data_IF_911699120968
#
_entry.id   IF_911699120968
#
_cell.length_a   1.000
_cell.length_b   1.000
_cell.length_c   1.000
_cell.angle_alpha   90.00
_cell.angle_beta   90.00
_cell.angle_gamma   90.00
#
_symmetry.space_group_name_H-M   'P 1'
#
loop_
_entity.id
_entity.type
_entity.pdbx_description
1 polymer ?
#
# COMPACT_ATOMS: atom_id res chain seq x y z
N UNK A 1 14.15 -22.61 18.84
CA UNK A 1 12.87 -21.54 18.00
C UNK A 1 12.70 -20.67 17.78
N UNK A 2 12.10 -20.18 17.09
CA UNK A 2 12.11 -18.79 16.45
C UNK A 2 10.84 -18.54 15.89
N UNK A 3 9.99 -17.35 16.81
CA UNK A 3 9.17 -16.18 16.09
C UNK A 3 9.72 -15.47 14.91
N UNK A 4 8.61 -14.68 14.11
CA UNK A 4 8.49 -13.89 13.25
C UNK A 4 7.60 -13.22 13.25
N UNK A 5 7.37 -11.88 13.25
CA UNK A 5 6.58 -11.24 13.43
C UNK A 5 6.58 -10.19 12.51
N UNK A 6 5.63 -9.87 11.54
CA UNK A 6 6.03 -8.73 10.54
C UNK A 6 4.92 -7.54 10.37
N UNK A 7 5.57 -6.36 10.06
CA UNK A 7 4.87 -4.92 10.03
C UNK A 7 4.57 -4.42 11.55
N UNK A 8 3.26 -4.59 11.62
CA UNK A 8 2.71 -4.08 12.67
C UNK A 8 1.62 -4.70 13.64
N UNK A 9 2.17 -5.98 13.60
CA UNK A 9 1.96 -7.08 14.36
C UNK A 9 2.43 -7.54 15.08
N UNK A 10 1.78 -6.63 16.45
CA UNK A 10 2.30 -6.86 17.90
C UNK A 10 1.52 -7.47 18.84
N UNK A 11 1.87 -7.96 19.29
CA UNK A 11 0.88 -9.13 20.48
C UNK A 11 1.28 -9.01 21.28
N UNK A 12 0.59 -8.14 22.48
CA UNK A 12 1.61 -8.09 23.93
C UNK A 12 1.21 -9.53 24.59
N UNK A 13 0.13 -10.69 24.14
CA UNK A 13 -0.09 -11.51 25.17
C UNK A 13 1.09 -12.74 24.14
N UNK A 14 0.98 -12.63 22.57
CA UNK A 14 2.08 -13.56 22.45
C UNK A 14 2.98 -13.14 22.93
N UNK A 15 3.91 -12.18 22.51
CA UNK A 15 5.20 -11.57 22.95
C UNK A 15 5.26 -12.22 24.65
N UNK A 16 4.58 -11.71 25.49
CA UNK A 16 4.61 -12.50 26.52
C UNK A 16 4.95 -14.08 27.28
N UNK A 17 4.10 -14.82 26.46
CA UNK A 17 4.00 -16.15 26.27
C UNK A 17 5.45 -16.76 25.78
N UNK A 18 5.64 -16.09 24.55
CA UNK A 18 7.10 -16.75 23.91
C UNK A 18 8.35 -16.74 24.71
N UNK A 19 8.05 -15.09 25.37
CA UNK A 19 9.68 -14.54 26.41
C UNK A 19 9.50 -15.85 27.48
N UNK A 20 8.20 -16.37 27.76
CA UNK A 20 8.07 -17.18 29.31
C UNK A 20 9.06 -18.57 28.94
N UNK A 21 8.55 -19.06 27.26
CA UNK A 21 9.44 -19.85 26.57
C UNK A 21 10.54 -20.02 26.14
N UNK A 22 11.46 -18.61 26.24
CA UNK A 22 12.47 -18.23 25.87
C UNK A 22 12.87 -18.63 24.20
N UNK A 23 11.45 -18.41 23.85
CA UNK A 23 11.66 -18.66 21.97
C UNK A 23 12.07 -16.87 21.63
N UNK A 24 13.38 -17.19 20.80
CA UNK A 24 13.78 -15.91 20.06
C UNK A 24 12.45 -14.82 19.09
N UNK A 25 12.57 -13.68 19.27
CA UNK A 25 11.41 -13.07 18.45
C UNK A 25 12.24 -11.50 17.84
N UNK A 26 11.84 -12.17 16.09
CA UNK A 26 12.19 -11.25 15.63
C UNK A 26 10.66 -10.42 14.93
N UNK A 27 11.21 -9.10 14.53
CA UNK A 27 10.09 -8.08 14.01
C UNK A 27 10.85 -7.58 13.03
N UNK A 28 10.24 -7.98 11.52
CA UNK A 28 10.77 -7.88 10.32
C UNK A 28 9.70 -6.55 9.63
N UNK A 29 10.40 -5.79 9.21
CA UNK A 29 9.52 -4.87 8.29
C UNK A 29 8.67 -3.53 9.41
N UNK A 30 9.21 -3.72 10.18
CA UNK A 30 8.63 -2.81 11.26
C UNK A 30 7.78 -1.68 10.96
N UNK A 31 6.70 -1.37 11.58
CA UNK A 31 6.01 -0.16 10.96
C UNK A 31 6.16 0.37 11.98
N UNK A 32 6.06 1.46 12.72
CA UNK A 32 5.89 2.51 13.34
C UNK A 32 5.41 3.83 12.61
N UNK A 33 4.30 4.35 12.63
CA UNK A 33 3.95 5.72 12.31
C UNK A 33 3.78 6.66 13.19
N UNK A 34 4.15 8.07 12.73
CA UNK A 34 3.88 9.38 14.27
C UNK A 34 2.23 8.63 14.73
N UNK A 35 1.79 8.64 14.35
CA UNK A 35 0.23 8.24 15.00
C UNK A 35 -0.52 7.00 16.04
N UNK A 36 0.84 5.93 15.27
CA UNK A 36 1.29 4.55 15.76
C UNK A 36 2.10 5.32 17.15
N UNK A 37 3.10 5.58 16.89
CA UNK A 37 3.98 6.16 18.24
C UNK A 37 3.19 6.47 19.01
N UNK A 38 2.38 8.33 19.01
CA UNK A 38 1.19 9.18 19.69
C UNK A 38 0.74 7.81 20.93
N UNK A 39 -0.06 6.76 19.97
CA UNK A 39 -1.01 5.82 20.82
C UNK A 39 -0.02 5.11 21.77
N UNK A 40 1.55 4.33 21.51
CA UNK A 40 1.75 3.66 21.98
C UNK A 40 2.60 4.38 23.13
N UNK A 41 3.02 5.47 23.01
CA UNK A 41 3.82 6.81 24.30
C UNK A 41 2.79 6.67 25.37
N UNK A 42 1.61 6.91 25.05
CA UNK A 42 0.63 6.70 26.15
C UNK A 42 0.70 5.54 27.17
N UNK A 43 0.84 4.46 26.76
CA UNK A 43 1.12 3.41 27.53
C UNK A 43 2.37 3.25 28.41
N UNK A 44 3.22 4.33 28.32
CA UNK A 44 4.49 4.90 29.07
C UNK A 44 5.88 3.56 28.82
N UNK A 45 6.02 2.88 30.18
CA UNK A 45 7.01 1.50 30.43
C UNK A 45 6.51 0.63 29.67
N UNK A 46 5.14 0.33 29.47
CA UNK A 46 4.74 -0.57 28.87
C UNK A 46 4.89 -0.78 27.53
N UNK A 47 4.78 -0.21 26.98
CA UNK A 47 4.95 0.04 25.79
C UNK A 47 7.04 -0.41 25.12
N UNK A 48 7.80 0.29 26.20
CA UNK A 48 9.32 0.37 25.81
C UNK A 48 9.27 -1.41 26.85
N UNK A 49 8.73 -2.03 27.41
CA UNK A 49 9.13 -3.25 28.11
C UNK A 49 8.34 -4.21 26.83
N UNK A 50 7.13 -3.76 26.23
CA UNK A 50 6.68 -4.81 24.91
C UNK A 50 7.75 -4.80 23.56
N UNK A 51 8.18 -3.66 23.26
CA UNK A 51 8.81 -3.36 22.56
C UNK A 51 10.71 -4.10 22.31
N UNK A 52 10.95 -3.93 23.88
CA UNK A 52 12.20 -4.29 24.32
C UNK A 52 12.32 -6.11 24.38
N UNK A 53 10.91 -6.97 23.85
CA UNK A 53 10.90 -8.12 24.21
C UNK A 53 11.12 -8.92 23.03
N UNK A 54 11.61 -7.98 21.29
CA UNK A 54 12.53 -8.25 20.38
C UNK A 54 13.65 -8.68 20.78
N UNK A 55 14.23 -9.61 19.93
CA UNK A 55 16.07 -10.10 20.42
C UNK A 55 16.30 -8.95 18.88
N UNK A 56 15.50 -9.14 17.77
CA UNK A 56 16.14 -8.24 16.59
C UNK A 56 14.97 -7.48 15.90
N UNK A 57 15.20 -6.55 15.35
CA UNK A 57 14.14 -5.70 14.85
C UNK A 57 14.60 -4.64 13.59
N UNK A 58 13.70 -5.28 13.07
CA UNK A 58 14.23 -4.55 11.09
C UNK A 58 13.34 -3.75 10.90
N UNK A 59 13.33 -2.22 10.97
CA UNK A 59 12.18 -1.51 10.49
C UNK A 59 12.21 -1.35 9.37
N UNK A 60 10.94 -0.86 8.80
CA UNK A 60 10.81 -0.85 6.85
C UNK A 60 11.54 0.40 6.45
N UNK A 61 11.47 1.90 7.29
CA UNK A 61 12.05 2.90 6.69
C UNK A 61 12.88 3.55 8.33
N UNK A 62 13.34 4.75 7.84
CA UNK A 62 14.08 5.56 8.97
C UNK A 62 13.20 6.13 9.71
N UNK A 63 11.78 6.60 9.73
CA UNK A 63 11.01 7.17 10.72
C UNK A 63 10.64 6.31 11.34
N UNK A 64 10.06 4.98 10.96
CA UNK A 64 10.15 3.70 11.89
C UNK A 64 11.28 3.41 12.89
N UNK A 65 12.58 3.66 12.15
CA UNK A 65 13.54 3.10 12.89
C UNK A 65 13.49 4.57 14.23
N UNK A 66 13.59 5.57 13.89
CA UNK A 66 13.54 6.49 15.19
C UNK A 66 12.67 6.44 16.24
N UNK A 67 11.31 5.79 15.75
CA UNK A 67 10.40 5.85 16.69
C UNK A 67 10.35 4.64 17.62
N UNK A 68 11.23 3.28 17.01
CA UNK A 68 11.70 2.05 17.53
C UNK A 68 12.60 2.55 18.90
N UNK A 69 13.45 3.15 18.08
CA UNK A 69 14.73 3.58 19.42
C UNK A 69 14.29 4.46 20.70
N UNK A 70 12.81 5.30 20.35
CA UNK A 70 12.52 5.64 21.56
C UNK A 70 11.54 4.96 22.41
N UNK A 71 11.66 3.69 22.17
CA UNK A 71 11.00 2.23 22.75
C UNK A 71 11.95 1.77 23.66
N UNK A 72 13.32 2.29 23.31
CA UNK A 72 14.75 1.83 23.88
C UNK A 72 15.14 0.42 23.51
N UNK A 73 14.44 0.07 22.82
CA UNK A 73 14.45 -1.08 21.38
C UNK A 73 16.35 -1.19 21.05
N UNK A 74 17.05 -2.21 21.54
CA UNK A 74 18.21 -1.78 21.35
C UNK A 74 18.74 -2.78 20.16
N UNK A 75 18.31 -3.85 19.25
CA UNK A 75 18.83 -4.32 18.05
C UNK A 75 18.28 -4.36 17.34
N UNK A 76 18.13 -2.97 16.54
CA UNK A 76 17.52 -2.04 15.14
C UNK A 76 18.80 -2.18 14.28
N UNK A 77 18.55 -2.96 13.36
CA UNK A 77 18.77 -3.11 11.80
C UNK A 77 18.15 -2.91 10.72
N UNK A 78 18.88 -1.56 10.39
CA UNK A 78 17.68 -1.05 8.82
C UNK A 78 18.01 -1.46 7.42
N UNK A 79 17.45 -2.16 6.80
CA UNK A 79 17.96 -3.17 5.59
C UNK A 79 16.73 -2.54 4.60
N UNK A 80 16.14 -1.74 4.88
CA UNK A 80 15.24 -1.11 3.69
C UNK A 80 13.83 -2.21 3.86
N UNK A 81 12.92 -1.48 2.90
CA UNK A 81 11.20 -2.47 3.07
C UNK A 81 11.59 -3.20 2.13
N UNK A 82 11.18 -4.67 3.01
CA UNK A 82 10.57 -5.65 2.20
C UNK A 82 9.73 -6.08 0.91
N UNK A 83 9.46 -5.40 0.70
CA UNK A 83 8.05 -4.57 -0.75
C UNK A 83 8.85 -4.30 -2.07
N UNK A 84 10.45 -3.75 -1.39
CA UNK A 84 10.82 -3.26 -2.93
C UNK A 84 11.99 -4.71 -2.46
N UNK A 85 12.05 -5.28 -1.59
CA UNK A 85 12.93 -6.65 -2.37
C UNK A 85 12.66 -7.85 -3.45
N UNK A 86 11.68 -7.38 -3.70
CA UNK A 86 11.10 -8.42 -4.85
C UNK A 86 11.68 -8.42 -6.22
N UNK A 87 12.34 -8.96 -6.71
CA UNK A 87 12.83 -8.56 -7.95
C UNK A 87 11.84 -8.44 -8.55
N UNK A 88 11.71 -7.36 -9.46
CA UNK A 88 10.83 -6.79 -10.56
C UNK A 88 10.38 -7.86 -11.65
N UNK A 89 9.67 -8.93 -11.63
CA UNK A 89 9.34 -9.90 -12.94
C UNK A 89 8.21 -9.34 -13.55
N UNK A 90 9.25 -8.52 -14.28
CA UNK A 90 9.06 -7.63 -15.41
C UNK A 90 8.53 -8.38 -16.70
N UNK A 91 8.10 -9.26 -16.54
CA UNK A 91 7.96 -10.48 -17.86
C UNK A 91 6.17 -10.77 -18.48
N UNK A 92 5.27 -8.99 -17.54
CA UNK A 92 4.35 -8.77 -18.12
C UNK A 92 4.19 -8.53 -19.56
N UNK A 93 4.78 -9.15 -20.75
CA UNK A 93 4.31 -7.88 -22.34
C UNK A 93 3.41 -7.28 -22.59
N UNK A 94 3.31 -6.01 -22.06
CA UNK A 94 2.22 -5.33 -22.37
C UNK A 94 1.48 -5.67 -23.23
N UNK A 95 0.30 -5.45 -23.82
CA UNK A 95 -0.53 -6.09 -25.31
C UNK A 95 0.22 -4.94 -25.98
N UNK A 96 0.79 -5.23 -27.34
CA UNK A 96 1.73 -4.21 -28.34
C UNK A 96 0.07 -3.33 -28.74
N UNK A 97 -1.51 -3.73 -28.59
CA UNK A 97 -2.21 -2.56 -28.69
C UNK A 97 -2.42 -1.14 -28.01
N UNK A 98 -2.10 -1.71 -26.37
CA UNK A 98 -2.29 -1.01 -25.28
C UNK A 98 -0.74 0.13 -25.45
N UNK A 99 0.29 -0.69 -25.45
CA UNK A 99 1.26 0.06 -25.89
C UNK A 99 1.40 1.38 -27.10
N UNK A 100 1.09 0.78 -27.90
CA UNK A 100 0.44 1.71 -29.06
C UNK A 100 -0.53 2.70 -28.45
N UNK A 101 -1.27 2.59 -28.46
CA UNK A 101 -2.48 3.60 -27.37
C UNK A 101 -1.84 4.75 -26.37
N UNK A 102 -1.19 4.20 -25.36
CA UNK A 102 -0.61 5.06 -24.55
C UNK A 102 0.79 5.67 -25.32
N UNK A 103 1.49 5.43 -25.69
CA UNK A 103 2.61 6.38 -26.95
C UNK A 103 1.73 7.48 -27.70
N UNK A 104 0.34 7.34 -28.25
CA UNK A 104 0.10 8.52 -28.90
C UNK A 104 -1.12 9.00 -28.00
N UNK A 105 -1.05 9.05 -26.70
CA UNK A 105 -1.91 9.73 -25.91
C UNK A 105 -1.25 10.50 -24.33
N UNK A 106 -1.88 11.56 -23.74
CA UNK A 106 -1.45 11.71 -22.34
C UNK A 106 -2.34 10.76 -21.45
N UNK A 107 -1.80 10.42 -20.32
CA UNK A 107 -2.12 9.29 -19.67
C UNK A 107 -2.09 9.53 -18.53
N UNK A 108 -3.30 9.55 -17.35
CA UNK A 108 -3.36 10.05 -15.92
C UNK A 108 -4.08 8.62 -15.55
N UNK A 109 -3.68 8.18 -14.01
CA UNK A 109 -4.22 7.60 -13.26
C UNK A 109 -4.52 7.72 -12.12
N UNK A 110 -6.06 7.10 -11.55
CA UNK A 110 -6.64 6.94 -10.37
C UNK A 110 -6.86 5.20 -9.75
N UNK A 111 -5.44 5.08 -9.00
CA UNK A 111 -4.90 4.33 -8.64
C UNK A 111 -5.08 3.86 -6.55
N UNK A 112 -6.09 2.56 -6.75
CA UNK A 112 -6.38 2.28 -5.26
C UNK A 112 -7.41 3.27 -4.77
N UNK A 113 -8.56 3.53 -5.84
CA UNK A 113 -9.82 4.49 -5.13
C UNK A 113 -10.60 3.78 -4.68
N UNK A 114 -11.50 4.50 -3.65
CA UNK A 114 -12.52 4.05 -3.05
C UNK A 114 -13.84 4.61 -3.70
N UNK A 115 -14.96 4.23 -3.06
CA UNK A 115 -16.07 4.53 -3.37
C UNK A 115 -16.54 6.42 -3.42
N UNK A 116 -16.89 6.44 -4.87
CA UNK A 116 -16.99 7.64 -5.24
C UNK A 116 -15.83 8.69 -5.29
N UNK A 117 -14.69 7.89 -5.34
CA UNK A 117 -13.45 9.23 -5.64
C UNK A 117 -13.04 8.96 -7.10
N UNK A 118 -14.18 7.75 -7.71
CA UNK A 118 -14.28 7.42 -9.34
C UNK A 118 -14.88 8.39 -10.02
N UNK A 119 -16.17 8.98 -8.72
CA UNK A 119 -17.06 10.02 -9.68
C UNK A 119 -16.05 11.44 -9.72
N UNK A 120 -15.12 11.76 -8.72
CA UNK A 120 -14.51 12.94 -8.46
C UNK A 120 -13.66 12.69 -9.91
N UNK A 121 -13.37 11.72 -9.96
CA UNK A 121 -12.03 11.57 -10.89
C UNK A 121 -12.49 11.61 -12.55
N UNK A 122 -14.13 11.14 -12.77
CA UNK A 122 -14.60 11.34 -13.89
C UNK A 122 -14.77 12.65 -14.10
N UNK A 123 -15.16 13.38 -13.40
CA UNK A 123 -15.61 14.88 -13.36
C UNK A 123 -14.20 15.36 -13.98
N UNK A 124 -13.52 15.55 -13.46
CA UNK A 124 -11.87 16.24 -13.34
C UNK A 124 -11.26 15.62 -14.94
N UNK A 125 -12.01 14.37 -15.35
CA UNK A 125 -11.17 13.97 -16.44
C UNK A 125 -12.21 15.02 -17.86
N UNK A 126 -13.37 15.00 -17.34
CA UNK A 126 -14.41 15.66 -18.57
C UNK A 126 -13.87 16.78 -18.67
N UNK A 127 -13.57 17.28 -17.30
CA UNK A 127 -12.74 19.15 -16.92
C UNK A 127 -11.05 19.17 -18.55
N UNK A 128 -10.40 17.99 -18.04
CA UNK A 128 -9.19 18.08 -18.74
C UNK A 128 -9.62 17.84 -20.45
N UNK A 129 -10.34 17.04 -20.69
CA UNK A 129 -10.84 16.57 -22.19
C UNK A 129 -10.74 18.13 -22.86
N UNK A 130 -11.63 18.89 -21.80
CA UNK A 130 -11.89 20.23 -22.86
C UNK A 130 -10.26 20.80 -23.29
N UNK A 131 -9.37 20.80 -22.62
CA UNK A 131 -8.41 21.66 -22.96
C UNK A 131 -7.16 20.33 -23.54
N UNK A 132 -7.48 18.78 -23.44
CA UNK A 132 -6.30 17.88 -23.90
C UNK A 132 -7.28 16.70 -24.72
N UNK A 133 -7.44 17.21 -25.99
CA UNK A 133 -8.45 15.92 -26.64
C UNK A 133 -7.67 14.46 -26.46
N UNK A 134 -6.24 14.28 -27.10
CA UNK A 134 -5.75 13.22 -26.45
C UNK A 134 -5.33 12.54 -24.50
N UNK A 135 -6.45 12.65 -24.20
CA UNK A 135 -6.28 12.28 -22.84
C UNK A 135 -6.42 10.91 -22.47
N UNK A 136 -6.18 10.40 -21.70
CA UNK A 136 -6.64 8.83 -20.91
C UNK A 136 -6.35 8.51 -19.28
N UNK A 137 -7.71 8.48 -18.87
CA UNK A 137 -8.03 7.80 -17.26
C UNK A 137 -8.25 6.40 -17.20
N UNK A 138 -6.98 6.23 -16.66
CA UNK A 138 -7.02 4.40 -15.94
C UNK A 138 -7.41 4.72 -14.47
N UNK A 139 -8.39 3.73 -14.18
CA UNK A 139 -9.30 3.82 -13.32
C UNK A 139 -8.86 2.28 -12.42
N UNK A 140 -7.86 2.29 -11.64
CA UNK A 140 -7.42 1.21 -10.45
C UNK A 140 -8.32 0.73 -9.27
N UNK A 141 -9.02 0.35 -9.24
CA UNK A 141 -9.83 0.80 -7.75
C UNK A 141 -9.04 -0.30 -6.87
N UNK A 142 -9.65 -0.02 -5.26
CA UNK A 142 -8.61 -0.94 -4.15
C UNK A 142 -9.29 -2.04 -4.58
N UNK A 143 -10.82 -2.60 -4.50
CA UNK A 143 -11.13 -3.74 -4.53
C UNK A 143 -12.08 -3.84 -6.04
N UNK A 144 -11.01 -4.86 -6.36
CA UNK A 144 -11.77 -5.96 -7.65
C UNK A 144 -13.18 -5.91 -7.82
N UNK A 145 -13.57 -6.30 -7.28
CA UNK A 145 -15.16 -6.66 -7.23
C UNK A 145 -15.91 -5.15 -7.27
N UNK A 146 -15.30 -4.46 -7.56
CA UNK A 146 -16.03 -2.76 -7.53
C UNK A 146 -15.97 -2.63 -9.33
N UNK A 147 -15.38 -3.27 -9.55
CA UNK A 147 -15.01 -3.33 -11.49
C UNK A 147 -16.71 -3.22 -12.20
N UNK A 148 -17.36 -4.17 -12.24
CA UNK A 148 -18.70 -4.00 -12.55
C UNK A 148 -19.49 -2.86 -12.03
N UNK A 149 -19.72 -2.01 -10.97
CA UNK A 149 -20.66 -1.38 -10.19
C UNK A 149 -20.02 0.31 -10.76
N UNK A 150 -18.64 0.51 -11.10
CA UNK A 150 -17.83 1.69 -11.68
C UNK A 150 -17.92 1.57 -13.19
N UNK A 151 -17.67 0.21 -13.52
CA UNK A 151 -18.15 0.06 -15.18
C UNK A 151 -19.80 0.47 -16.07
N UNK A 152 -20.76 0.13 -14.93
CA UNK A 152 -21.82 0.83 -14.87
C UNK A 152 -22.29 2.17 -15.12
N UNK A 153 -21.43 2.46 -14.21
CA UNK A 153 -21.63 4.53 -13.83
C UNK A 153 -20.80 4.85 -14.89
N UNK A 154 -19.69 4.34 -15.38
CA UNK A 154 -19.46 4.82 -16.14
C UNK A 154 -20.12 4.84 -17.68
N UNK A 155 -20.92 3.68 -17.85
CA UNK A 155 -21.30 3.70 -19.13
C UNK A 155 -22.81 4.60 -19.32
N UNK A 156 -23.27 4.80 -17.90
CA UNK A 156 -23.91 5.70 -17.55
C UNK A 156 -23.99 7.22 -17.87
N UNK A 157 -23.03 7.53 -17.19
CA UNK A 157 -22.19 8.90 -17.21
C UNK A 157 -21.46 9.09 -19.30
N UNK A 158 -21.41 8.07 -19.72
CA UNK A 158 -20.58 8.41 -20.98
C UNK A 158 -21.47 8.02 -22.04
N UNK A 159 -22.87 7.98 -22.09
CA UNK A 159 -23.93 7.97 -22.93
C UNK A 159 -24.25 9.57 -23.16
N UNK A 160 -23.76 10.27 -22.49
CA UNK A 160 -23.88 11.75 -22.74
C UNK A 160 -22.73 12.84 -23.71
N UNK A 161 -21.54 11.46 -24.03
CA UNK A 161 -20.07 12.04 -24.42
C UNK A 161 -19.36 11.26 -25.34
N UNK A 162 -19.25 11.20 -26.70
CA UNK A 162 -18.71 10.60 -27.73
C UNK A 162 -16.80 10.92 -26.66
N UNK A 163 -16.27 9.46 -27.19
CA UNK A 163 -14.76 9.36 -26.55
C UNK A 163 -14.45 9.53 -25.20
N UNK A 164 -14.62 7.67 -24.84
CA UNK A 164 -13.47 7.78 -23.84
C UNK A 164 -13.16 6.08 -23.56
N UNK A 165 -11.89 6.43 -23.03
CA UNK A 165 -11.04 5.20 -23.07
C UNK A 165 -10.37 4.61 -21.27
N UNK A 166 -11.77 3.86 -20.89
CA UNK A 166 -11.82 3.87 -19.55
C UNK A 166 -10.80 2.11 -19.77
N UNK A 167 -9.90 1.97 -19.46
CA UNK A 167 -9.32 0.45 -19.33
C UNK A 167 -9.14 0.43 -17.55
N UNK A 168 -9.71 -1.02 -17.43
CA UNK A 168 -9.78 -1.78 -16.15
C UNK A 168 -8.69 -3.26 -16.53
N UNK A 169 -7.48 -2.81 -15.79
CA UNK A 169 -6.19 -3.67 -15.27
C UNK A 169 -6.79 -4.69 -14.25
N UNK A 170 -7.16 -6.03 -14.13
CA UNK A 170 -7.42 -7.29 -13.36
C UNK A 170 -6.25 -7.74 -13.40
N UNK A 171 -5.04 -7.78 -12.45
CA UNK A 171 -3.84 -8.40 -11.61
C UNK A 171 -4.64 -9.39 -11.11
N UNK A 172 -4.53 -10.40 -12.17
CA UNK A 172 -4.71 -11.82 -11.89
C UNK A 172 -3.26 -12.36 -11.21
N UNK A 173 -2.86 -12.02 -10.32
CA UNK A 173 -1.95 -12.53 -9.34
C UNK A 173 -2.38 -14.11 -9.21
N UNK A 174 -2.59 -14.97 -9.78
CA UNK A 174 -2.20 -16.13 -9.75
C UNK A 174 -0.48 -16.96 -9.41
#
# INVERSE_FOLDING_TARGET
SLAIFVDSEIWPNMLTNLEKQEIKKILLNARVSGKSYKKWKLLGEFSNNLFKKFDYTYPQNLESKKYLKKFDVQNIRYLGNLKFSQKKILNNKLNKKLIRLFKSKKVWCAVSTHEGEENICLEIHKKLLKKFKNLILIIIPRHITRIDSISKNISTILMLSEIFSVIFETNQLT
#
